data_IF_465093785225
#
_entry.id   IF_465093785225
#
_cell.length_a   1.000
_cell.length_b   1.000
_cell.length_c   1.000
_cell.angle_alpha   90.00
_cell.angle_beta   90.00
_cell.angle_gamma   90.00
#
_symmetry.space_group_name_H-M   'P 1'
#
loop_
_entity.id
_entity.type
_entity.pdbx_description
1 polymer ?
#
# COMPACT_ATOMS: atom_id res chain seq x y z
N UNK A 1 2.42 75.57 -59.85
CA UNK A 1 1.91 74.52 -60.74
C UNK A 1 2.01 72.82 -60.21
N UNK A 2 2.81 73.28 -58.78
CA UNK A 2 3.72 71.85 -57.92
C UNK A 2 3.15 71.21 -56.91
N UNK A 3 1.73 72.47 -56.04
CA UNK A 3 1.48 72.11 -55.26
C UNK A 3 -0.42 71.52 -55.24
N UNK A 4 -0.27 70.78 -56.59
CA UNK A 4 -1.33 69.87 -56.83
C UNK A 4 -0.87 68.41 -57.08
N UNK A 5 0.66 68.69 -57.60
CA UNK A 5 1.08 67.34 -57.18
C UNK A 5 1.57 66.18 -55.88
N UNK A 6 1.87 67.29 -55.09
CA UNK A 6 2.42 67.24 -53.70
C UNK A 6 0.96 66.69 -53.18
N UNK A 7 -0.15 67.74 -52.96
CA UNK A 7 -0.83 66.92 -52.42
C UNK A 7 -1.79 65.63 -52.87
N UNK A 8 -1.45 65.30 -54.21
CA UNK A 8 -1.67 63.75 -54.57
C UNK A 8 -0.89 62.71 -53.94
N UNK A 9 -0.02 63.47 -53.79
CA UNK A 9 0.99 62.01 -53.27
C UNK A 9 0.93 62.05 -52.00
N UNK A 10 0.79 62.78 -50.92
CA UNK A 10 0.56 62.67 -49.62
C UNK A 10 -0.91 62.25 -49.29
N UNK A 11 -1.92 62.27 -50.11
CA UNK A 11 -3.21 61.91 -50.01
C UNK A 11 -3.03 59.95 -50.62
N UNK A 12 -2.11 59.78 -51.75
CA UNK A 12 -1.87 58.09 -51.89
C UNK A 12 -0.91 57.71 -50.56
N UNK A 13 0.13 58.39 -50.33
CA UNK A 13 0.61 57.89 -48.69
C UNK A 13 -0.24 58.03 -47.79
N UNK A 14 -1.05 58.86 -47.38
CA UNK A 14 -2.33 58.61 -46.58
C UNK A 14 -3.42 57.13 -46.63
N UNK A 15 -3.67 57.24 -47.51
CA UNK A 15 -4.76 56.17 -48.07
C UNK A 15 -3.99 54.87 -47.99
N UNK A 16 -3.15 54.31 -48.57
CA UNK A 16 -1.92 53.46 -48.64
C UNK A 16 -1.55 53.15 -46.74
N UNK A 17 -1.15 54.58 -45.84
CA UNK A 17 -0.93 54.03 -44.54
C UNK A 17 -2.19 53.66 -43.65
N UNK A 18 -3.50 54.17 -44.34
CA UNK A 18 -4.50 53.74 -43.52
C UNK A 18 -4.87 52.25 -43.44
N UNK A 19 -4.86 51.90 -44.96
CA UNK A 19 -4.85 50.56 -45.26
C UNK A 19 -3.78 49.79 -44.99
N UNK A 20 -2.49 49.98 -44.70
CA UNK A 20 -1.52 48.86 -44.06
C UNK A 20 -2.23 48.63 -42.44
N UNK A 21 -2.14 49.96 -42.12
CA UNK A 21 -2.55 50.10 -40.81
C UNK A 21 -4.29 49.26 -40.16
N UNK A 22 -5.06 49.33 -41.27
CA UNK A 22 -5.90 48.24 -41.07
C UNK A 22 -5.77 47.10 -41.40
N UNK A 23 -4.83 46.43 -42.29
CA UNK A 23 -4.61 45.26 -42.81
C UNK A 23 -3.74 44.75 -41.76
N UNK A 24 -2.70 45.42 -41.27
CA UNK A 24 -2.33 44.73 -39.64
C UNK A 24 -2.75 44.68 -38.64
N UNK A 25 -3.48 45.73 -38.05
CA UNK A 25 -4.68 45.25 -37.38
C UNK A 25 -5.59 44.06 -37.56
N UNK A 26 -6.10 44.27 -38.64
CA UNK A 26 -6.78 42.39 -38.67
C UNK A 26 -5.83 41.36 -38.19
N UNK A 27 -4.74 41.53 -38.93
CA UNK A 27 -3.82 40.41 -39.33
C UNK A 27 -3.49 39.96 -37.72
N UNK A 28 -3.09 41.17 -36.55
CA UNK A 28 -3.05 41.08 -35.18
C UNK A 28 -4.05 40.55 -34.40
N UNK A 29 -5.25 41.08 -34.83
CA UNK A 29 -6.41 40.43 -34.27
C UNK A 29 -6.76 38.80 -34.80
N UNK A 30 -6.79 38.51 -36.12
CA UNK A 30 -6.71 37.24 -36.46
C UNK A 30 -5.41 36.49 -35.66
N UNK A 31 -4.23 36.55 -35.41
CA UNK A 31 -2.97 35.76 -34.47
C UNK A 31 -3.29 35.95 -33.34
N UNK A 32 -3.92 36.89 -32.68
CA UNK A 32 -4.32 36.63 -31.21
C UNK A 32 -5.58 36.26 -30.84
N UNK A 33 -6.50 35.82 -31.69
CA UNK A 33 -7.63 34.74 -31.56
C UNK A 33 -7.07 33.68 -32.17
N UNK A 34 -6.03 32.88 -33.09
CA UNK A 34 -5.78 31.83 -33.47
C UNK A 34 -5.02 31.28 -31.81
N UNK A 35 -3.82 32.43 -31.39
CA UNK A 35 -2.98 31.86 -30.17
C UNK A 35 -4.01 31.20 -29.33
N UNK A 36 -4.99 32.49 -28.89
CA UNK A 36 -6.09 32.29 -27.77
C UNK A 36 -6.78 30.63 -28.20
N UNK A 37 -7.20 30.38 -29.14
CA UNK A 37 -8.16 29.40 -29.47
C UNK A 37 -6.90 27.89 -29.55
N UNK A 38 -5.74 28.09 -29.69
CA UNK A 38 -4.67 27.14 -29.42
C UNK A 38 -4.58 26.90 -28.23
N UNK A 39 -3.83 28.18 -27.54
CA UNK A 39 -4.03 28.28 -26.08
C UNK A 39 -5.48 27.83 -24.95
N UNK A 40 -6.85 28.08 -25.10
CA UNK A 40 -7.70 27.37 -25.23
C UNK A 40 -7.98 25.62 -25.44
N UNK A 41 -7.69 25.13 -26.61
CA UNK A 41 -7.67 23.77 -26.91
C UNK A 41 -6.64 23.09 -25.90
N UNK A 42 -5.01 23.39 -25.64
CA UNK A 42 -4.08 22.94 -25.11
C UNK A 42 -4.38 23.02 -23.67
N UNK A 43 -4.78 23.86 -23.26
CA UNK A 43 -5.64 23.88 -21.67
C UNK A 43 -6.53 23.26 -21.28
N UNK A 44 -7.77 22.98 -22.37
CA UNK A 44 -8.71 22.01 -22.08
C UNK A 44 -8.14 20.47 -21.96
N UNK A 45 -6.92 20.22 -23.08
CA UNK A 45 -6.35 18.83 -22.74
C UNK A 45 -5.70 18.30 -21.94
N UNK A 46 -4.61 19.25 -21.34
CA UNK A 46 -4.18 19.52 -19.83
C UNK A 46 -5.51 19.07 -18.92
N UNK A 47 -6.43 19.91 -18.95
CA UNK A 47 -7.55 19.42 -17.84
C UNK A 47 -8.01 18.17 -17.79
N UNK A 48 -8.41 17.69 -18.97
CA UNK A 48 -9.22 16.28 -19.37
C UNK A 48 -8.02 15.31 -18.64
N UNK A 49 -6.13 15.83 -19.14
CA UNK A 49 -5.62 14.50 -18.58
C UNK A 49 -5.82 14.64 -17.25
N UNK A 50 -5.20 15.91 -16.68
CA UNK A 50 -5.74 16.20 -15.09
C UNK A 50 -6.68 15.25 -14.44
N UNK A 51 -7.86 15.75 -14.64
CA UNK A 51 -9.21 15.05 -14.13
C UNK A 51 -9.31 13.56 -14.80
N UNK A 52 -9.11 12.79 -15.42
CA UNK A 52 -8.30 11.06 -16.00
C UNK A 52 -7.66 10.98 -15.30
N UNK A 53 -6.22 11.51 -14.78
CA UNK A 53 -5.47 10.68 -13.80
C UNK A 53 -5.69 11.39 -12.37
N UNK A 54 -6.48 11.99 -12.06
CA UNK A 54 -6.67 12.39 -10.63
C UNK A 54 -8.05 11.00 -10.42
N UNK A 55 -8.90 10.54 -11.21
CA UNK A 55 -10.17 9.80 -11.17
C UNK A 55 -9.42 8.34 -10.78
N UNK A 56 -8.83 7.99 -11.71
CA UNK A 56 -7.73 6.86 -11.95
C UNK A 56 -7.11 6.34 -10.50
N UNK A 57 -6.16 7.39 -10.13
CA UNK A 57 -5.46 7.61 -8.79
C UNK A 57 -6.25 7.54 -7.42
N UNK A 58 -7.34 7.86 -7.71
CA UNK A 58 -8.31 7.50 -6.62
C UNK A 58 -9.06 6.27 -6.40
N UNK A 59 -9.23 5.78 -7.28
CA UNK A 59 -9.66 4.58 -7.51
C UNK A 59 -8.32 3.04 -7.42
N UNK A 60 -6.99 3.49 -7.81
CA UNK A 60 -5.92 2.52 -7.19
C UNK A 60 -5.94 2.82 -6.02
N UNK A 61 -5.78 3.78 -5.41
CA UNK A 61 -5.78 4.21 -3.70
C UNK A 61 -6.96 3.17 -3.08
N UNK A 62 -8.13 3.32 -3.55
CA UNK A 62 -9.48 2.36 -2.83
C UNK A 62 -8.83 0.58 -2.95
N UNK A 63 -8.24 0.43 -3.87
CA UNK A 63 -7.64 -1.02 -4.16
C UNK A 63 -6.90 -1.21 -2.98
N UNK A 64 -6.09 -0.63 -3.17
CA UNK A 64 -4.29 -0.61 -2.66
C UNK A 64 -4.91 -1.11 -0.69
N UNK A 65 -5.94 0.13 -0.69
CA UNK A 65 -6.04 0.16 0.84
C UNK A 65 -7.04 -1.28 1.32
N UNK A 66 -7.86 -1.82 0.23
CA UNK A 66 -8.43 -2.99 0.60
C UNK A 66 -7.76 -3.87 0.71
N UNK A 67 -6.44 -4.17 -0.42
CA UNK A 67 -5.68 -5.44 -0.25
C UNK A 67 -5.00 -5.63 0.39
N UNK A 68 -4.28 -4.38 1.26
CA UNK A 68 -3.46 -4.35 2.39
C UNK A 68 -3.97 -5.15 3.45
N UNK A 69 -5.38 -4.45 3.64
CA UNK A 69 -6.30 -4.95 4.95
C UNK A 69 -6.21 -6.38 5.15
N UNK A 70 -6.75 -6.78 4.12
CA UNK A 70 -7.20 -8.38 3.80
C UNK A 70 -5.46 -8.84 3.83
N UNK A 71 -4.84 -8.53 3.05
CA UNK A 71 -3.09 -9.46 3.44
C UNK A 71 -2.83 -9.36 4.70
N UNK A 72 -3.32 -8.28 5.44
CA UNK A 72 -2.60 -8.16 6.76
C UNK A 72 -3.68 -9.38 8.30
N UNK A 73 -4.45 -8.95 7.42
CA UNK A 73 -5.82 -10.00 8.68
C UNK A 73 -5.87 -11.41 8.15
N UNK A 74 -4.77 -11.90 6.88
CA UNK A 74 -4.25 -13.36 6.50
C UNK A 74 -2.73 -13.22 7.37
N UNK A 75 -2.49 -12.55 7.25
CA UNK A 75 -0.88 -12.66 7.78
C UNK A 75 -1.09 -13.03 9.32
N UNK A 76 -1.76 -12.11 10.14
CA UNK A 76 -2.28 -12.73 11.48
C UNK A 76 -3.05 -13.60 11.70
N UNK A 77 -4.32 -14.47 11.00
CA UNK A 77 -4.63 -15.84 11.23
C UNK A 77 -3.42 -16.84 11.01
N UNK A 78 -2.81 -16.70 9.89
CA UNK A 78 -1.95 -17.74 9.92
C UNK A 78 -0.77 -18.05 10.86
N UNK A 79 -0.36 -16.32 11.17
CA UNK A 79 0.88 -16.59 12.35
C UNK A 79 -0.27 -17.03 13.72
N UNK A 80 -1.14 -16.80 13.98
CA UNK A 80 -2.44 -17.65 15.03
C UNK A 80 -2.64 -19.02 14.87
N UNK A 81 -2.86 -19.58 14.05
CA UNK A 81 -3.12 -20.69 13.46
C UNK A 81 -1.48 -21.65 13.80
N UNK A 82 -0.61 -21.20 13.09
CA UNK A 82 0.81 -21.92 13.36
C UNK A 82 1.77 -21.79 15.01
N UNK A 83 1.36 -20.48 15.41
CA UNK A 83 1.34 -20.44 16.83
C UNK A 83 0.34 -21.46 17.79
N UNK A 84 -0.79 -21.30 17.53
CA UNK A 84 -1.76 -21.92 18.26
C UNK A 84 -1.42 -23.82 17.85
N UNK A 85 -1.04 -24.10 17.08
CA UNK A 85 -0.73 -24.95 16.89
C UNK A 85 0.38 -25.92 17.13
N UNK A 86 1.34 -25.18 17.59
CA UNK A 86 2.37 -25.05 17.96
C UNK A 86 2.62 -25.25 19.32
N UNK A 87 2.00 -24.26 20.05
CA UNK A 87 1.41 -24.26 21.77
C UNK A 87 0.78 -25.42 22.30
N UNK A 88 -0.52 -25.92 20.98
CA UNK A 88 -1.32 -27.12 21.65
C UNK A 88 -0.20 -28.78 21.28
N UNK A 89 0.82 -28.22 20.65
CA UNK A 89 1.40 -29.78 20.21
C UNK A 89 2.57 -29.51 20.96
N UNK A 90 2.65 -28.97 22.09
CA UNK A 90 3.74 -28.38 22.92
C UNK A 90 3.02 -28.96 24.55
N UNK A 91 2.03 -28.82 24.35
CA UNK A 91 1.37 -29.19 25.58
C UNK A 91 0.61 -30.61 25.40
N UNK A 92 0.91 -30.73 24.22
CA UNK A 92 0.35 -32.53 24.37
C UNK A 92 1.59 -33.51 24.62
N UNK A 93 2.56 -32.85 24.59
CA UNK A 93 4.02 -33.43 24.99
C UNK A 93 4.42 -33.57 26.63
N UNK A 94 3.47 -33.03 27.27
CA UNK A 94 3.00 -32.78 28.62
C UNK A 94 2.66 -34.08 29.18
N UNK A 95 3.58 -35.22 29.30
CA UNK A 95 2.18 -36.28 29.89
C UNK A 95 2.31 -35.85 31.27
N UNK A 96 1.47 -35.12 31.76
CA UNK A 96 0.55 -35.68 33.12
C UNK A 96 0.75 -36.40 34.03
N UNK A 97 1.89 -37.00 34.30
CA UNK A 97 1.90 -37.91 35.40
C UNK A 97 0.16 -37.77 36.29
N UNK A 98 -1.09 -38.50 36.54
CA UNK A 98 -1.84 -38.18 37.83
C UNK A 98 -1.10 -37.87 38.83
N UNK A 99 -1.21 -36.82 39.61
CA UNK A 99 -0.87 -36.58 40.86
C UNK A 99 -1.52 -36.61 41.62
N UNK A 100 -1.96 -37.61 42.77
CA UNK A 100 -3.06 -37.52 43.68
C UNK A 100 -2.72 -36.98 44.75
N UNK A 101 -3.58 -35.98 45.26
CA UNK A 101 -3.26 -35.32 46.33
C UNK A 101 -4.14 -35.93 47.56
N UNK A 102 -4.04 -36.57 48.40
CA UNK A 102 -4.13 -36.83 49.97
C UNK A 102 -3.73 -36.61 51.07
N UNK A 103 -4.42 -36.04 52.13
CA UNK A 103 -3.32 -35.47 53.60
C UNK A 103 -2.21 -34.29 53.40
N UNK A 104 -2.63 -33.67 52.32
CA UNK A 104 -1.46 -32.26 51.89
C UNK A 104 -0.01 -33.17 51.63
N UNK A 105 -0.08 -34.17 50.77
CA UNK A 105 1.04 -34.73 49.94
C UNK A 105 0.92 -35.19 49.19
N UNK A 106 1.90 -34.96 48.20
CA UNK A 106 1.38 -35.22 46.40
C UNK A 106 2.04 -36.35 45.89
N UNK A 107 0.79 -37.84 46.01
CA UNK A 107 1.55 -38.52 45.34
C UNK A 107 1.72 -39.15 43.68
N UNK A 108 2.87 -39.20 43.29
CA UNK A 108 3.49 -40.19 41.94
C UNK A 108 2.38 -41.12 41.88
N UNK A 109 1.48 -41.73 41.17
CA UNK A 109 1.22 -42.72 40.85
C UNK A 109 2.21 -43.39 39.58
N UNK A 110 2.48 -44.85 40.50
CA UNK A 110 3.69 -45.42 38.87
C UNK A 110 2.78 -45.76 38.05
N UNK A 111 2.90 -45.62 36.77
CA UNK A 111 1.82 -46.80 35.31
C UNK A 111 1.63 -47.99 36.13
N UNK A 112 0.75 -48.95 35.95
CA UNK A 112 0.54 -50.48 36.33
C UNK A 112 1.67 -51.27 35.54
N UNK A 113 2.77 -52.51 36.50
CA UNK A 113 3.56 -52.94 35.77
C UNK A 113 5.09 -52.44 35.89
N UNK A 114 5.53 -51.11 36.62
CA UNK A 114 6.46 -50.66 36.79
C UNK A 114 6.86 -51.28 38.43
N UNK A 115 7.84 -51.77 38.48
CA UNK A 115 8.79 -51.87 40.07
C UNK A 115 9.96 -50.22 39.81
N UNK A 116 9.94 -50.27 40.90
CA UNK A 116 10.37 -48.66 41.70
C UNK A 116 12.10 -49.17 41.96
N UNK A 117 12.87 -49.05 41.06
CA UNK A 117 14.46 -49.29 41.14
C UNK A 117 14.84 -48.30 42.04
N UNK A 118 16.20 -49.15 42.82
CA UNK A 118 16.85 -47.78 43.68
C UNK A 118 18.16 -47.38 42.46
N UNK A 119 17.90 -46.01 42.35
CA UNK A 119 19.30 -45.39 42.03
C UNK A 119 20.21 -44.88 42.54
N UNK A 120 21.55 -44.80 42.37
CA UNK A 120 22.68 -44.21 43.19
C UNK A 120 23.34 -42.67 42.44
N UNK A 121 22.84 -41.77 43.08
CA UNK A 121 23.51 -40.38 42.42
C UNK A 121 24.50 -39.89 43.35
N UNK A 122 25.78 -40.12 42.86
CA UNK A 122 26.78 -39.81 44.23
C UNK A 122 26.06 -40.91 45.62
N UNK A 123 26.42 -40.48 46.67
CA UNK A 123 26.51 -41.15 47.68
C UNK A 123 25.09 -40.96 48.25
N UNK A 124 23.94 -40.64 47.60
CA UNK A 124 22.87 -40.81 47.71
C UNK A 124 22.43 -42.04 47.07
N UNK A 125 21.28 -42.86 47.71
CA UNK A 125 20.34 -43.65 46.59
C UNK A 125 19.00 -42.99 46.43
N UNK A 126 18.67 -42.79 46.15
CA UNK A 126 16.85 -42.40 45.28
C UNK A 126 15.98 -43.64 44.66
N UNK A 127 14.46 -43.83 45.16
CA UNK A 127 13.47 -44.46 44.34
C UNK A 127 13.71 -43.78 43.19
N UNK A 128 13.95 -44.47 42.01
CA UNK A 128 13.46 -44.16 40.79
C UNK A 128 13.13 -44.96 40.09
N UNK A 129 11.78 -44.49 39.05
CA UNK A 129 11.11 -45.51 38.06
C UNK A 129 11.56 -45.22 36.78
N UNK A 130 12.08 -46.48 36.12
CA UNK A 130 12.09 -46.68 34.60
C UNK A 130 11.19 -46.64 33.09
N UNK A 131 11.23 -44.75 33.03
CA UNK A 131 9.37 -44.92 31.79
C UNK A 131 9.98 -45.36 30.83
N UNK A 132 8.56 -46.58 30.00
CA UNK A 132 9.20 -47.26 29.16
C UNK A 132 9.54 -45.75 28.06
N UNK A 133 10.63 -46.14 27.61
CA UNK A 133 10.40 -44.92 26.30
C UNK A 133 10.08 -44.95 25.06
N UNK A 134 9.37 -43.98 24.82
CA UNK A 134 8.27 -43.45 23.86
C UNK A 134 8.31 -44.10 22.72
N UNK A 135 7.83 -45.07 22.13
CA UNK A 135 7.62 -45.14 20.97
C UNK A 135 6.58 -43.82 20.44
#
# INVERSE_FOLDING_TARGET
MTVSLTERLQQRLSDQTAEIEALTSAELKQLATRLRQQCAAELRTMQSDIQGTSLSMARELRIVRWTGRWWWGALIMTWLAIGGLWAWHSMDRDPQMPIFRSGGQSYLVPPEGVEPTICQKGDRQFLCLKLPEGT
#
